data_IF_268882499827
#
_entry.id   IF_268882499827
#
_cell.length_a   1.000
_cell.length_b   1.000
_cell.length_c   1.000
_cell.angle_alpha   90.00
_cell.angle_beta   90.00
_cell.angle_gamma   90.00
#
_symmetry.space_group_name_H-M   'P 1'
#
loop_
_entity.id
_entity.type
_entity.pdbx_description
1 polymer ?
#
# COMPACT_ATOMS: atom_id res chain seq x y z
N UNK A 1 25.32 29.14 -78.35
CA UNK A 1 26.29 29.78 -76.55
C UNK A 1 25.08 29.76 -75.76
N UNK A 2 25.06 29.31 -74.78
CA UNK A 2 23.96 28.96 -73.90
C UNK A 2 23.99 30.60 -73.16
N UNK A 3 22.33 30.70 -72.74
CA UNK A 3 21.87 31.67 -71.24
C UNK A 3 20.91 31.01 -70.85
N UNK A 4 21.36 30.34 -69.62
CA UNK A 4 20.00 29.86 -68.49
C UNK A 4 19.68 31.27 -67.28
N UNK A 5 18.14 31.23 -66.91
CA UNK A 5 17.76 31.98 -66.63
C UNK A 5 17.51 31.38 -65.18
N UNK A 6 17.94 31.15 -63.70
CA UNK A 6 18.16 30.66 -62.69
C UNK A 6 16.27 31.39 -62.19
N UNK A 7 16.09 30.17 -61.45
CA UNK A 7 14.33 29.94 -60.69
C UNK A 7 14.73 30.28 -59.64
N UNK A 8 14.43 31.06 -58.36
CA UNK A 8 14.82 31.22 -57.19
C UNK A 8 13.60 30.69 -56.79
N UNK A 9 13.75 29.09 -56.00
CA UNK A 9 12.61 28.29 -55.35
C UNK A 9 13.30 28.77 -53.57
N UNK A 10 11.81 29.77 -53.11
CA UNK A 10 12.46 29.54 -51.89
C UNK A 10 11.77 28.29 -50.60
N UNK A 11 12.59 27.37 -50.28
CA UNK A 11 12.04 26.36 -49.61
C UNK A 11 11.96 26.77 -48.12
N UNK A 12 10.69 27.14 -47.82
CA UNK A 12 10.19 27.39 -45.95
C UNK A 12 10.32 26.14 -45.29
N UNK A 13 11.84 25.86 -44.70
CA UNK A 13 11.65 24.84 -43.92
C UNK A 13 11.11 24.64 -42.37
N UNK A 14 10.21 24.05 -42.46
CA UNK A 14 9.10 23.82 -41.58
C UNK A 14 9.98 23.19 -40.08
N UNK A 15 10.55 23.48 -39.08
CA UNK A 15 11.02 22.71 -38.14
C UNK A 15 10.12 21.93 -37.03
N UNK A 16 9.89 21.10 -37.31
CA UNK A 16 8.70 20.46 -36.82
C UNK A 16 9.72 20.04 -35.41
N UNK A 17 10.10 20.65 -34.12
CA UNK A 17 10.07 20.08 -33.21
C UNK A 17 8.96 19.03 -32.41
N UNK A 18 9.53 17.63 -32.63
CA UNK A 18 8.94 17.02 -31.76
C UNK A 18 9.97 16.67 -30.33
N UNK A 19 8.97 17.27 -29.55
CA UNK A 19 9.50 17.05 -28.18
C UNK A 19 9.19 16.05 -27.87
N UNK A 20 10.91 15.80 -27.09
CA UNK A 20 11.26 14.63 -26.46
C UNK A 20 10.25 14.11 -24.96
N UNK A 21 9.06 13.93 -25.06
CA UNK A 21 8.22 13.12 -24.33
C UNK A 21 9.25 12.82 -23.23
N UNK A 22 9.95 13.54 -22.13
CA UNK A 22 10.77 12.53 -21.32
C UNK A 22 9.76 11.53 -20.77
N UNK A 23 9.85 10.44 -20.66
CA UNK A 23 9.19 9.36 -19.95
C UNK A 23 9.39 9.57 -18.56
N UNK A 24 8.53 9.85 -18.03
CA UNK A 24 8.16 10.16 -16.15
C UNK A 24 9.11 8.49 -15.56
N UNK A 25 10.04 8.38 -15.12
CA UNK A 25 10.08 7.07 -14.34
C UNK A 25 8.97 6.82 -13.79
N UNK A 26 8.47 5.52 -13.68
CA UNK A 26 7.61 4.77 -13.34
C UNK A 26 7.47 4.99 -11.89
N UNK A 27 6.52 6.07 -11.16
CA UNK A 27 6.63 6.88 -9.77
C UNK A 27 6.73 5.71 -8.53
N UNK A 28 6.38 4.84 -8.65
CA UNK A 28 5.98 3.88 -7.31
C UNK A 28 7.50 3.75 -6.72
N UNK A 29 7.27 4.67 -5.65
CA UNK A 29 8.28 4.56 -4.32
C UNK A 29 8.40 3.54 -3.34
N UNK A 30 6.97 3.62 -2.68
CA UNK A 30 6.26 2.93 -1.38
C UNK A 30 5.19 1.80 -1.83
N UNK A 31 5.00 1.39 -0.85
CA UNK A 31 3.58 0.54 -1.08
C UNK A 31 2.98 0.33 0.81
N UNK A 32 2.16 0.81 0.68
CA UNK A 32 1.33 1.08 1.54
C UNK A 32 0.30 -0.75 1.56
N UNK A 33 0.56 -1.30 1.93
CA UNK A 33 0.01 -2.51 2.70
C UNK A 33 -1.24 -2.40 3.72
N UNK A 34 -2.45 -3.00 3.13
CA UNK A 34 -3.87 -3.15 3.75
C UNK A 34 -4.18 -4.32 4.01
N UNK A 35 -4.35 -4.97 5.13
CA UNK A 35 -4.67 -6.28 5.00
C UNK A 35 -6.68 -6.03 5.54
N UNK A 36 -7.44 -6.86 4.98
CA UNK A 36 -8.66 -7.66 5.31
C UNK A 36 -8.62 -8.74 6.67
N UNK A 37 -8.40 -8.05 7.54
CA UNK A 37 -8.03 -9.25 8.83
C UNK A 37 -8.93 -10.36 9.12
N UNK A 38 -10.44 -10.33 8.60
CA UNK A 38 -11.27 -11.57 8.64
C UNK A 38 -10.46 -12.76 7.78
N UNK A 39 -10.24 -12.16 6.37
CA UNK A 39 -9.86 -13.19 5.32
C UNK A 39 -8.15 -13.55 6.16
N UNK A 40 -7.67 -12.84 6.64
CA UNK A 40 -6.10 -12.91 6.73
C UNK A 40 -6.58 -14.10 7.86
N UNK A 41 -7.47 -14.29 9.05
CA UNK A 41 -7.79 -14.92 10.16
C UNK A 41 -8.39 -16.09 9.66
N UNK A 42 -9.18 -16.18 8.71
CA UNK A 42 -9.75 -17.69 8.08
C UNK A 42 -8.36 -18.44 7.28
N UNK A 43 -7.41 -18.02 7.19
CA UNK A 43 -6.38 -19.09 6.74
C UNK A 43 -5.27 -18.59 7.71
N UNK A 44 -5.56 -17.76 9.13
CA UNK A 44 -4.30 -17.89 10.11
C UNK A 44 -4.71 -18.18 11.86
N UNK A 45 -5.80 -18.73 11.57
CA UNK A 45 -6.54 -19.58 12.63
C UNK A 45 -5.56 -18.64 13.94
N UNK A 46 -4.84 -19.93 14.26
CA UNK A 46 -3.96 -20.08 15.11
C UNK A 46 -2.88 -18.59 16.20
N UNK A 47 -2.81 -17.55 14.49
CA UNK A 47 -2.31 -16.51 15.38
C UNK A 47 -2.98 -15.42 16.65
N UNK A 48 -1.97 -15.05 17.34
CA UNK A 48 -2.63 -14.77 18.61
C UNK A 48 -4.03 -13.27 18.57
N UNK A 49 -4.08 -12.66 17.32
CA UNK A 49 -4.44 -11.59 17.05
C UNK A 49 -6.25 -12.17 16.20
N UNK A 50 -6.25 -13.30 15.86
CA UNK A 50 -7.18 -13.91 15.42
C UNK A 50 -7.98 -14.83 16.00
N UNK A 51 -7.23 -15.56 16.84
CA UNK A 51 -8.00 -16.31 18.05
C UNK A 51 -8.84 -15.39 19.01
N UNK A 52 -8.62 -13.96 19.09
CA UNK A 52 -9.30 -13.25 19.55
C UNK A 52 -10.18 -12.23 18.57
N UNK A 53 -10.55 -12.10 17.96
CA UNK A 53 -11.27 -11.48 16.53
C UNK A 53 -12.66 -11.92 16.71
N UNK A 54 -13.08 -10.47 17.33
CA UNK A 54 -14.76 -10.73 17.34
C UNK A 54 -15.60 -9.71 16.26
N UNK A 55 -16.84 -10.01 16.17
CA UNK A 55 -16.80 -8.91 14.91
C UNK A 55 -17.44 -7.65 15.39
N UNK A 56 -17.03 -7.19 16.80
CA UNK A 56 -17.24 -5.73 17.34
C UNK A 56 -15.62 -5.24 17.46
N UNK A 57 -15.05 -5.85 16.60
CA UNK A 57 -13.29 -5.35 16.94
C UNK A 57 -13.24 -4.11 15.90
N UNK A 58 -12.39 -3.55 16.08
CA UNK A 58 -12.21 -2.49 14.95
C UNK A 58 -11.33 -2.98 13.35
N UNK A 59 -11.24 -3.77 13.51
CA UNK A 59 -10.16 -4.48 12.37
C UNK A 59 -11.63 -5.64 11.63
N UNK A 60 -12.40 -6.19 12.25
CA UNK A 60 -13.33 -7.03 11.77
C UNK A 60 -14.32 -6.01 10.79
N UNK A 61 -14.45 -5.02 10.27
CA UNK A 61 -14.96 -3.70 9.25
C UNK A 61 -13.89 -2.67 8.39
N UNK A 62 -12.81 -2.44 9.01
CA UNK A 62 -12.18 -1.51 8.79
C UNK A 62 -11.09 -3.12 8.39
N UNK A 63 -10.16 -1.98 7.20
CA UNK A 63 -8.62 -2.68 6.55
C UNK A 63 -7.67 -2.27 8.09
N UNK A 64 -6.68 -3.14 8.28
CA UNK A 64 -5.71 -2.96 9.59
C UNK A 64 -4.40 -3.10 8.16
N UNK A 65 -3.16 -2.09 9.25
CA UNK A 65 -2.04 -1.87 8.50
C UNK A 65 -1.38 -2.99 8.75
N UNK A 66 -0.77 -3.59 7.60
CA UNK A 66 0.32 -4.86 7.37
C UNK A 66 1.65 -4.12 7.36
N UNK A 67 1.90 -2.91 6.80
CA UNK A 67 3.00 -2.16 6.76
C UNK A 67 3.36 -1.20 5.49
N UNK A 68 4.17 -0.43 5.59
CA UNK A 68 4.67 0.63 4.47
C UNK A 68 5.87 0.36 4.53
N UNK A 69 6.30 -0.36 2.68
CA UNK A 69 7.28 -0.40 2.29
C UNK A 69 8.01 0.15 1.32
N UNK A 70 9.80 0.60 1.96
CA UNK A 70 9.97 0.97 0.53
C UNK A 70 10.54 0.31 -0.42
N UNK A 71 10.20 0.35 -1.85
CA UNK A 71 10.11 -0.38 -2.55
C UNK A 71 11.79 -0.74 -2.87
N UNK A 72 11.46 -2.32 -3.03
CA UNK A 72 13.26 -3.05 -3.46
C UNK A 72 14.17 -2.81 -2.44
N UNK A 73 13.68 -1.87 -1.53
CA UNK A 73 14.80 -2.07 -0.23
C UNK A 73 14.36 -2.71 1.39
N UNK A 74 15.22 -3.34 1.62
CA UNK A 74 15.03 -4.14 2.95
C UNK A 74 16.08 -4.39 3.96
N UNK A 75 16.06 -4.37 5.25
CA UNK A 75 17.21 -4.36 6.43
C UNK A 75 18.21 -3.33 6.21
N UNK A 76 18.18 -2.07 5.99
CA UNK A 76 19.01 -0.84 6.02
C UNK A 76 20.08 -0.53 7.17
N UNK A 77 20.90 -1.32 6.86
CA UNK A 77 21.21 -0.76 8.32
C UNK A 77 21.47 -1.86 9.51
N UNK A 78 20.62 -3.03 9.16
CA UNK A 78 19.92 -3.73 10.30
C UNK A 78 21.30 -4.96 10.34
N UNK A 79 22.19 -5.44 11.87
CA UNK A 79 22.99 -6.55 11.59
C UNK A 79 22.36 -8.27 10.98
N UNK A 80 23.06 -8.96 10.98
CA UNK A 80 22.67 -10.45 10.06
C UNK A 80 22.38 -11.05 11.05
N UNK A 81 22.38 -10.49 12.47
CA UNK A 81 21.82 -11.57 13.18
C UNK A 81 20.22 -11.23 13.86
N UNK A 82 20.17 -10.33 13.45
CA UNK A 82 18.53 -9.62 13.72
C UNK A 82 17.94 -9.81 12.29
N UNK A 83 18.17 -9.63 11.28
CA UNK A 83 17.69 -10.31 9.99
C UNK A 83 17.47 -11.91 10.25
N UNK A 84 18.32 -12.47 10.80
CA UNK A 84 17.86 -13.94 11.11
C UNK A 84 16.82 -14.09 11.92
N UNK A 85 16.60 -13.24 13.12
CA UNK A 85 15.63 -13.72 13.86
C UNK A 85 14.52 -13.23 13.44
N UNK A 86 14.19 -12.22 12.25
CA UNK A 86 13.16 -11.47 11.50
C UNK A 86 12.79 -12.41 10.83
N UNK A 87 13.34 -13.56 9.95
CA UNK A 87 13.10 -14.59 9.30
C UNK A 87 12.88 -16.06 9.32
N UNK A 88 12.97 -16.08 11.22
CA UNK A 88 12.72 -17.08 12.06
C UNK A 88 11.21 -17.05 12.20
N UNK A 89 10.69 -15.84 12.55
CA UNK A 89 9.45 -15.74 12.15
C UNK A 89 9.02 -15.56 13.92
N UNK A 90 9.48 -15.89 14.61
CA UNK A 90 9.47 -15.28 16.21
C UNK A 90 9.64 -13.63 16.23
N UNK A 91 8.98 -12.55 15.65
CA UNK A 91 9.41 -11.76 15.83
C UNK A 91 9.34 -10.59 17.10
N UNK A 92 8.36 -11.29 18.39
CA UNK A 92 8.98 -10.73 19.48
C UNK A 92 9.92 -11.16 19.79
N UNK A 93 11.06 -11.89 19.52
CA UNK A 93 12.60 -11.78 19.57
C UNK A 93 13.59 -10.44 19.16
N UNK A 94 12.88 -9.79 18.00
CA UNK A 94 13.83 -8.57 17.32
C UNK A 94 13.16 -7.37 18.90
N UNK A 95 14.22 -6.60 18.80
CA UNK A 95 14.20 -5.07 19.37
C UNK A 95 12.83 -4.49 19.66
N UNK A 96 12.57 -3.95 20.74
CA UNK A 96 10.92 -3.78 20.82
C UNK A 96 11.08 -2.07 20.23
N UNK A 97 9.91 -2.15 19.61
CA UNK A 97 10.42 -0.66 18.66
C UNK A 97 9.54 0.74 19.75
N UNK A 98 10.63 1.38 19.61
CA UNK A 98 9.78 2.83 20.29
C UNK A 98 9.16 3.53 19.96
N UNK A 99 8.13 4.04 20.72
CA UNK A 99 6.86 4.78 20.22
C UNK A 99 6.52 5.50 21.53
N UNK A 100 5.85 6.75 21.44
CA UNK A 100 5.31 7.28 21.89
C UNK A 100 3.62 6.32 22.39
N UNK A 101 3.15 6.35 23.78
CA UNK A 101 2.11 6.33 24.12
C UNK A 101 0.49 6.18 23.24
N UNK A 102 0.51 7.17 22.71
CA UNK A 102 0.07 7.57 21.86
C UNK A 102 -0.02 6.80 20.42
N UNK A 103 0.78 6.84 19.86
CA UNK A 103 1.24 6.08 18.68
C UNK A 103 1.27 4.57 18.93
N UNK A 104 1.72 4.18 19.79
CA UNK A 104 1.74 2.67 20.64
C UNK A 104 0.29 2.36 20.42
N UNK A 105 -1.00 2.91 21.09
CA UNK A 105 -2.20 2.84 20.90
C UNK A 105 -2.80 2.95 19.74
N UNK A 106 -2.46 3.40 18.82
CA UNK A 106 -3.11 4.02 17.88
C UNK A 106 -2.78 2.46 16.66
N UNK A 107 -1.30 2.21 16.51
CA UNK A 107 -0.53 1.31 16.16
C UNK A 107 -1.44 -0.20 16.64
N UNK A 108 -1.82 -0.56 18.15
CA UNK A 108 -2.39 -1.78 18.05
C UNK A 108 -3.67 -1.90 17.54
N UNK A 109 -4.28 -0.35 17.68
CA UNK A 109 -5.94 -0.64 16.63
C UNK A 109 -5.72 -0.61 15.63
N UNK A 110 -4.75 -0.16 14.61
CA UNK A 110 -4.55 -0.43 13.50
C UNK A 110 -3.85 -1.85 13.10
N UNK A 111 -3.24 -1.69 13.61
CA UNK A 111 -2.11 -3.37 13.34
C UNK A 111 -2.35 -4.49 14.38
N UNK A 112 -3.94 -5.06 14.11
CA UNK A 112 -3.84 -6.27 15.11
C UNK A 112 -2.43 -7.35 15.02
N UNK A 113 -1.71 -7.64 14.03
CA UNK A 113 -1.05 -8.19 14.20
C UNK A 113 0.49 -7.81 15.10
N UNK A 114 0.51 -6.78 15.84
CA UNK A 114 1.18 -6.29 17.20
C UNK A 114 1.24 -7.21 18.07
N UNK A 115 -0.14 -8.17 18.19
CA UNK A 115 -0.04 -9.25 19.07
C UNK A 115 0.70 -10.34 19.06
N UNK A 116 1.35 -10.32 17.63
CA UNK A 116 2.51 -11.43 17.69
C UNK A 116 3.91 -10.61 17.06
N UNK A 117 3.74 -8.91 17.07
CA UNK A 117 5.14 -8.70 17.11
C UNK A 117 5.44 -8.12 15.55
N UNK A 118 4.33 -7.90 14.87
CA UNK A 118 4.47 -7.55 13.46
C UNK A 118 5.04 -6.16 13.43
N UNK A 119 4.88 -4.99 14.10
CA UNK A 119 5.10 -4.13 14.05
C UNK A 119 6.78 -4.14 14.21
N UNK A 120 7.55 -5.18 15.46
CA UNK A 120 9.18 -5.48 15.17
C UNK A 120 9.64 -5.96 13.58
N UNK A 121 8.44 -6.88 13.03
CA UNK A 121 8.91 -7.29 11.87
C UNK A 121 9.31 -5.86 10.56
N UNK A 122 8.14 -5.45 10.73
CA UNK A 122 7.69 -4.23 9.62
C UNK A 122 8.68 -3.05 10.19
N UNK A 123 9.45 -2.61 11.37
CA UNK A 123 10.30 -1.51 11.61
C UNK A 123 11.75 -2.25 10.97
N UNK A 124 11.67 -3.42 11.55
CA UNK A 124 13.33 -4.17 11.25
C UNK A 124 13.42 -4.37 9.58
N UNK A 125 12.56 -4.59 8.70
CA UNK A 125 12.83 -4.89 7.44
C UNK A 125 12.70 -3.98 6.65
N UNK A 126 11.55 -2.86 7.09
CA UNK A 126 11.01 -2.29 5.88
C UNK A 126 11.22 -0.64 6.52
N UNK A 127 11.15 -0.15 7.90
CA UNK A 127 11.24 0.96 8.72
C UNK A 127 12.58 1.84 8.09
N UNK A 128 13.37 0.63 8.83
CA UNK A 128 15.12 0.99 8.92
C UNK A 128 15.62 1.59 7.59
N UNK A 129 14.45 1.26 6.53
CA UNK A 129 14.84 1.58 5.12
C UNK A 129 14.60 3.58 5.10
N UNK A 130 14.00 3.65 5.42
CA UNK A 130 13.54 5.40 5.53
C UNK A 130 14.33 5.89 6.56
N UNK A 131 14.82 7.01 6.36
CA UNK A 131 15.26 8.17 7.38
C UNK A 131 14.45 9.17 8.47
N UNK A 132 13.22 8.01 9.01
CA UNK A 132 12.39 8.54 9.75
C UNK A 132 12.56 7.93 11.41
N UNK A 133 12.50 8.30 12.27
CA UNK A 133 12.32 7.75 13.66
C UNK A 133 11.05 6.14 13.21
N UNK A 134 11.60 5.28 14.46
CA UNK A 134 10.24 4.41 14.50
C UNK A 134 9.13 4.85 14.47
N UNK A 135 9.00 5.96 15.58
CA UNK A 135 7.77 6.60 16.30
C UNK A 135 6.96 7.48 14.49
N UNK A 136 7.61 8.19 13.68
CA UNK A 136 7.52 8.85 12.66
C UNK A 136 7.15 8.14 11.72
N UNK A 137 7.69 7.28 11.62
CA UNK A 137 6.97 5.99 10.46
C UNK A 137 5.99 5.04 10.81
N UNK A 138 5.34 4.62 11.74
CA UNK A 138 4.55 4.27 12.19
C UNK A 138 3.19 5.67 12.41
N UNK A 139 3.57 6.65 12.50
CA UNK A 139 2.57 7.75 12.49
C UNK A 139 2.23 7.72 11.56
N UNK A 140 3.37 8.01 10.17
CA UNK A 140 2.67 8.03 8.79
C UNK A 140 1.86 6.70 8.43
N UNK A 141 2.44 5.51 8.65
CA UNK A 141 1.54 4.55 8.24
C UNK A 141 0.24 4.04 8.86
N UNK A 142 -0.24 4.81 10.14
CA UNK A 142 -1.15 4.93 10.52
C UNK A 142 -1.79 6.01 9.89
N UNK A 143 -1.77 7.12 9.83
CA UNK A 143 -2.32 8.43 8.69
C UNK A 143 -2.70 7.61 7.58
N UNK A 144 -1.97 7.28 6.98
CA UNK A 144 -2.63 6.67 5.79
C UNK A 144 -3.32 5.30 5.57
N UNK A 145 -3.59 4.30 6.58
CA UNK A 145 -4.50 3.56 7.00
C UNK A 145 -6.03 3.73 7.37
N UNK A 146 -5.66 5.22 7.78
CA UNK A 146 -6.94 6.38 8.56
C UNK A 146 -7.53 6.55 7.39
N UNK A 147 -6.68 7.38 6.27
CA UNK A 147 -7.05 7.55 5.39
C UNK A 147 -7.81 6.53 4.09
N UNK A 148 -7.14 5.35 3.74
CA UNK A 148 -7.97 4.34 3.62
C UNK A 148 -9.30 4.19 4.31
N UNK A 149 -9.39 4.10 5.45
CA UNK A 149 -10.56 3.37 6.66
C UNK A 149 -11.91 4.68 6.29
N UNK A 150 -11.39 5.93 5.80
CA UNK A 150 -12.13 6.85 6.03
C UNK A 150 -12.80 6.87 4.58
N UNK A 151 -12.60 6.37 3.72
CA UNK A 151 -12.45 6.47 2.10
C UNK A 151 -13.93 5.56 1.78
N UNK A 152 -14.42 5.92 0.66
CA UNK A 152 -15.06 4.82 0.04
C UNK A 152 -14.71 3.47 0.27
N UNK A 153 -13.48 3.24 -0.01
CA UNK A 153 -12.90 1.61 -0.17
C UNK A 153 -13.26 1.11 1.36
N UNK A 154 -13.43 1.43 2.26
CA UNK A 154 -14.15 0.92 3.12
C UNK A 154 -15.02 0.52 3.49
N UNK A 155 -15.97 1.79 2.99
CA UNK A 155 -17.43 1.38 2.89
C UNK A 155 -17.97 0.65 1.65
N UNK A 156 -16.79 0.56 0.95
CA UNK A 156 -17.48 -0.67 0.01
C UNK A 156 -17.66 -2.39 0.82
N UNK A 157 -16.02 -2.46 1.30
CA UNK A 157 -15.93 -3.44 1.73
C UNK A 157 -16.73 -3.63 3.52
N UNK A 158 -16.96 -2.92 4.31
CA UNK A 158 -18.10 -2.84 5.41
C UNK A 158 -19.53 -3.33 4.59
N UNK A 159 -20.19 -3.18 3.58
CA UNK A 159 -21.02 -2.94 3.32
C UNK A 159 -21.10 -4.31 2.15
N UNK A 160 -20.07 -5.13 2.54
CA UNK A 160 -20.38 -6.32 1.42
C UNK A 160 -19.46 -6.90 2.03
N UNK A 161 -19.54 -7.32 3.43
CA UNK A 161 -19.30 -8.68 4.30
C UNK A 161 -19.40 -9.50 3.89
N UNK A 162 -19.29 -10.45 3.61
CA UNK A 162 -20.16 -12.20 3.42
C UNK A 162 -20.08 -11.94 1.83
N UNK A 163 -19.84 -11.08 0.65
CA UNK A 163 -20.41 -10.97 -0.42
C UNK A 163 -19.06 -10.51 -1.13
N UNK A 164 -19.06 -11.00 -2.75
CA UNK A 164 -17.89 -10.69 -3.74
C UNK A 164 -17.91 -9.41 -4.00
N UNK A 165 -17.11 -8.90 -3.89
CA UNK A 165 -16.85 -8.03 -4.86
C UNK A 165 -15.48 -7.64 -5.58
N UNK A 166 -15.64 -7.39 -7.20
CA UNK A 166 -14.70 -6.92 -8.04
C UNK A 166 -13.65 -6.10 -8.26
N UNK A 167 -12.40 -6.19 -8.95
CA UNK A 167 -11.62 -4.90 -9.31
C UNK A 167 -12.10 -4.05 -9.88
N UNK A 168 -12.95 -3.91 -10.55
CA UNK A 168 -14.17 -2.62 -10.63
C UNK A 168 -14.71 -2.07 -10.06
N UNK A 169 -15.42 -2.74 -9.29
CA UNK A 169 -15.92 -1.67 -8.08
C UNK A 169 -15.10 -1.20 -7.32
N UNK A 170 -13.58 -1.88 -6.18
CA UNK A 170 -12.42 -1.53 -5.82
C UNK A 170 -12.03 -0.11 -6.57
N UNK A 171 -11.62 -0.59 -7.90
CA UNK A 171 -11.01 0.85 -8.71
C UNK A 171 -12.15 2.02 -8.43
N UNK A 172 -13.30 1.93 -8.63
CA UNK A 172 -13.99 2.76 -8.66
C UNK A 172 -14.30 3.24 -7.45
N UNK A 173 -14.50 2.80 -6.01
CA UNK A 173 -14.41 3.39 -5.11
C UNK A 173 -12.80 4.23 -4.62
N UNK A 174 -11.54 3.48 -5.37
CA UNK A 174 -10.35 4.41 -5.01
C UNK A 174 -10.47 5.51 -5.57
N UNK A 175 -10.98 5.21 -7.18
CA UNK A 175 -11.33 6.71 -7.43
C UNK A 175 -12.05 7.91 -7.36
N UNK A 176 -13.21 7.29 -6.50
CA UNK A 176 -14.08 8.06 -6.05
C UNK A 176 -13.73 9.08 -4.89
N UNK A 177 -12.80 8.33 -3.93
CA UNK A 177 -12.28 8.88 -3.00
C UNK A 177 -10.63 9.67 -2.66
N UNK A 178 -9.86 9.32 -3.97
CA UNK A 178 -8.32 9.55 -4.27
C UNK A 178 -8.16 10.37 -5.30
N UNK A 179 -8.97 10.56 -6.24
CA UNK A 179 -9.20 11.44 -7.44
C UNK A 179 -9.26 9.75 -8.91
N UNK A 180 -9.30 10.58 -9.75
CA UNK A 180 -9.53 9.84 -10.84
C UNK A 180 -8.11 8.72 -11.53
N UNK A 181 -8.45 7.38 -11.49
CA UNK A 181 -7.04 7.09 -11.85
C UNK A 181 -6.53 5.97 -10.83
N UNK A 182 -6.94 6.02 -10.00
CA UNK A 182 -6.11 6.38 -8.46
C UNK A 182 -6.13 4.39 -8.16
N UNK A 183 -7.55 3.83 -8.83
CA UNK A 183 -8.00 2.41 -8.58
C UNK A 183 -6.47 1.89 -9.45
N UNK A 184 -5.91 1.97 -10.82
CA UNK A 184 -4.93 1.68 -11.08
C UNK A 184 -3.69 1.70 -10.59
N UNK A 185 -3.47 2.30 -9.07
CA UNK A 185 -2.16 2.05 -8.31
C UNK A 185 -2.69 1.08 -7.26
N UNK A 186 -3.34 0.29 -7.60
CA UNK A 186 -3.65 -0.97 -6.75
C UNK A 186 -3.56 -2.24 -6.91
N UNK A 187 -3.44 -2.99 -6.27
CA UNK A 187 -3.52 -4.56 -6.18
C UNK A 187 -3.80 -5.33 -5.45
N UNK A 188 -5.17 -6.06 -5.66
CA UNK A 188 -5.80 -6.98 -4.88
C UNK A 188 -4.87 -8.18 -4.74
N UNK A 189 -5.00 -8.70 -3.76
CA UNK A 189 -4.05 -9.99 -3.01
C UNK A 189 -5.01 -10.64 -2.63
N UNK A 190 -5.47 -11.86 -3.08
CA UNK A 190 -6.55 -13.17 -3.16
C UNK A 190 -5.79 -14.16 -2.12
N UNK A 191 -6.56 -14.69 -1.44
CA UNK A 191 -6.36 -16.18 -0.52
C UNK A 191 -7.70 -16.84 -0.67
N UNK A 192 -7.20 -18.36 -0.82
CA UNK A 192 -7.80 -19.42 -0.83
C UNK A 192 -8.78 -19.92 0.62
N UNK A 193 -9.87 -19.84 1.24
CA UNK A 193 -10.22 -20.74 2.23
C UNK A 193 -11.13 -21.88 1.94
N UNK A 194 -10.58 -22.94 2.16
CA UNK A 194 -11.32 -24.06 1.58
C UNK A 194 -11.51 -23.61 -0.11
N UNK A 195 -12.86 -24.08 -0.70
CA UNK A 195 -13.10 -23.36 -1.53
C UNK A 195 -13.17 -22.17 -2.10
N UNK A 196 -13.36 -21.18 -1.00
CA UNK A 196 -13.74 -19.95 -0.95
C UNK A 196 -12.58 -19.16 -1.29
N UNK A 197 -12.47 -18.35 -2.71
CA UNK A 197 -11.39 -16.99 -2.82
C UNK A 197 -12.15 -16.17 -2.03
N UNK A 198 -11.21 -15.43 -0.77
CA UNK A 198 -11.23 -14.33 -0.34
C UNK A 198 -10.56 -13.43 -0.56
N UNK A 199 -10.77 -11.89 -0.37
CA UNK A 199 -9.50 -10.99 -0.78
C UNK A 199 -9.23 -10.72 0.87
N UNK A 200 -7.37 -11.20 0.59
CA UNK A 200 -7.00 -10.94 1.71
C UNK A 200 -6.31 -9.36 2.20
N UNK A 201 -5.84 -8.51 0.92
CA UNK A 201 -5.20 -7.33 0.89
C UNK A 201 -5.06 -7.20 -0.30
N UNK A 202 -4.85 -5.34 0.16
CA UNK A 202 -4.94 -4.48 -0.81
C UNK A 202 -3.45 -3.93 -0.64
N UNK A 203 -2.90 -3.80 -1.60
CA UNK A 203 -1.57 -3.26 -1.70
C UNK A 203 -1.35 -1.93 -2.46
N UNK A 204 -1.22 -0.87 -2.02
CA UNK A 204 -1.71 0.42 -2.69
C UNK A 204 -0.26 1.08 -3.20
N UNK A 205 0.20 1.65 -4.74
CA UNK A 205 1.31 2.06 -5.07
C UNK A 205 1.51 3.48 -4.78
N UNK A 206 2.17 4.29 -4.11
CA UNK A 206 2.92 5.34 -3.49
C UNK A 206 3.89 6.18 -4.20
N UNK A 207 4.23 7.65 -3.66
CA UNK A 207 5.09 8.05 -4.28
C UNK A 207 6.18 8.40 -3.48
N UNK A 208 7.60 9.05 -3.43
CA UNK A 208 8.53 8.67 -2.68
C UNK A 208 8.41 9.95 -1.35
N UNK A 209 7.39 10.58 -1.56
CA UNK A 209 7.14 11.57 -0.70
C UNK A 209 6.57 10.78 0.87
N UNK A 210 5.89 10.06 0.51
CA UNK A 210 5.43 8.86 1.73
C UNK A 210 6.77 8.10 2.90
N UNK A 211 7.76 8.48 2.05
CA UNK A 211 8.97 8.28 3.17
C UNK A 211 9.68 8.98 3.98
N UNK A 212 8.49 10.16 4.33
CA UNK A 212 9.38 11.46 4.82
C UNK A 212 7.69 11.76 5.54
N UNK A 213 7.92 12.66 7.16
CA UNK A 213 6.64 12.87 7.63
C UNK A 213 6.00 14.29 6.78
N UNK A 214 6.74 14.82 6.01
CA UNK A 214 6.52 15.92 5.50
C UNK A 214 5.75 15.91 3.91
N UNK A 215 5.96 15.13 3.67
CA UNK A 215 5.66 14.78 2.39
C UNK A 215 4.39 13.89 2.44
N UNK A 216 4.16 13.02 3.59
CA UNK A 216 2.92 12.26 3.90
C UNK A 216 2.07 13.07 4.40
N UNK A 217 2.40 14.51 4.63
CA UNK A 217 1.63 15.29 5.20
C UNK A 217 0.09 15.55 4.03
N UNK A 218 1.03 15.24 2.67
CA UNK A 218 -0.13 15.69 1.61
C UNK A 218 -1.06 14.44 1.65
N UNK A 219 -1.24 13.87 2.35
CA UNK A 219 -2.04 12.41 2.56
C UNK A 219 -2.07 11.80 1.31
N UNK A 220 -2.70 10.02 1.47
CA UNK A 220 -3.06 9.26 0.98
C UNK A 220 -3.22 9.65 -0.93
N UNK A 221 -4.35 10.41 -0.78
CA UNK A 221 -4.79 10.68 -2.22
C UNK A 221 -3.43 11.58 -3.73
N UNK A 222 -2.58 12.35 -2.89
CA UNK A 222 -2.14 12.70 -3.87
C UNK A 222 -0.60 11.86 -3.93
N UNK A 223 -0.18 11.06 -2.63
CA UNK A 223 0.90 9.69 -2.40
C UNK A 223 0.36 9.00 -3.82
N UNK A 224 -0.56 8.53 -4.17
CA UNK A 224 -1.28 7.60 -5.11
C UNK A 224 -1.12 8.33 -6.39
N UNK A 225 -1.79 9.77 -6.53
CA UNK A 225 -1.43 10.54 -8.19
C UNK A 225 -0.07 10.28 -8.32
N UNK A 226 1.20 10.36 -7.57
CA UNK A 226 2.78 10.60 -7.65
C UNK A 226 3.17 8.92 -8.26
N UNK A 227 2.27 8.05 -7.39
CA UNK A 227 2.69 6.67 -8.27
C UNK A 227 2.42 6.54 -9.40
N UNK A 228 3.38 5.53 -9.76
CA UNK A 228 3.22 4.57 -11.16
C UNK A 228 2.14 3.42 -11.41
N UNK A 229 1.29 3.57 -12.23
CA UNK A 229 0.33 2.25 -12.43
C UNK A 229 1.21 1.01 -12.03
N UNK A 230 0.15 0.07 -12.02
CA UNK A 230 0.04 -1.31 -11.58
C UNK A 230 -0.90 -2.33 -12.27
N UNK A 231 -0.59 -3.55 -12.40
CA UNK A 231 -1.35 -4.69 -12.57
C UNK A 231 -2.72 -4.71 -11.60
N UNK A 232 -3.88 -5.20 -11.60
CA UNK A 232 -4.50 -5.33 -9.95
C UNK A 232 -4.66 -6.52 -9.60
N UNK A 233 -3.83 -7.55 -10.12
CA UNK A 233 -4.39 -8.78 -9.19
C UNK A 233 -5.27 -9.83 -9.49
N UNK A 234 -6.01 -10.30 -8.71
CA UNK A 234 -7.39 -11.02 -8.96
C UNK A 234 -8.14 -10.04 -8.98
N UNK A 235 -9.23 -10.81 -10.15
CA UNK A 235 -10.65 -10.25 -10.67
C UNK A 235 -11.58 -10.18 -9.21
N UNK A 236 -11.72 -10.97 -8.41
CA UNK A 236 -12.46 -11.10 -7.60
C UNK A 236 -12.80 -11.99 -6.56
N UNK A 237 -13.30 -11.59 -5.20
CA UNK A 237 -13.17 -12.30 -3.94
C UNK A 237 -14.35 -11.93 -3.25
N UNK A 238 -14.42 -12.97 -2.20
CA UNK A 238 -15.24 -12.79 -0.76
C UNK A 238 -14.59 -12.09 0.08
N UNK A 239 -15.15 -10.80 0.34
CA UNK A 239 -15.22 -10.08 2.03
C UNK A 239 -15.69 -10.57 3.27
N UNK A 240 -14.44 -11.13 3.25
CA UNK A 240 -14.45 -12.34 4.52
C UNK A 240 -14.99 -11.63 6.01
N UNK A 241 -16.02 -12.78 6.59
CA UNK A 241 -16.67 -12.07 7.70
C UNK A 241 -16.03 -12.68 9.09
N UNK A 242 -15.54 -11.77 10.23
CA UNK A 242 -15.18 -11.96 11.26
C UNK A 242 -15.51 -13.19 11.74
N UNK A 243 -14.50 -14.28 12.60
CA UNK A 243 -15.30 -15.46 13.41
C UNK A 243 -15.10 -16.80 12.38
N UNK A 244 -14.25 -17.10 11.81
CA UNK A 244 -14.22 -18.10 11.36
C UNK A 244 -14.42 -19.66 11.69
#
# INVERSE_FOLDING_TARGET
MSRVFVRLVAFVLSTVMAGFAVAQDEGTRFILAASWQPAFCQVNQRKPECRTQTKDRFDATNFSLHGLWPLRQNYCGVPKELQAVDKDGDWKRLPEVKLTIENASALARAMPGSQSGLERHEWTKHGTCTKMSADDYFNVAIRLIDDLNGSAVRDLFAANVGKKVNADQIKAAFDKSFGAGAGERVKMNCRRAGDVRVIAELTIGLSEDAGSVVGAGAGLAKLMQDAGRTSFGCDEGVVDAAGF
#
